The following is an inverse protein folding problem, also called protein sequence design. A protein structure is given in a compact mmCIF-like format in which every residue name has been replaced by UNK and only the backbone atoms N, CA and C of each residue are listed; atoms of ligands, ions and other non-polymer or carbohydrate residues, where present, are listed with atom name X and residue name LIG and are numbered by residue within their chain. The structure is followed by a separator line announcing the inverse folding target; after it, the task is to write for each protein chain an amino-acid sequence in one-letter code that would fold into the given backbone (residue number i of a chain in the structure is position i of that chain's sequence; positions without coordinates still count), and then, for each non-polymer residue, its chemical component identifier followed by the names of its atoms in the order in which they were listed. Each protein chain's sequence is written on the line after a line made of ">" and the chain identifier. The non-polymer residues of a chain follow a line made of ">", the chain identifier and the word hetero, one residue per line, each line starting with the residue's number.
data_IF_552530439802
#
_entry.id   IF_552530439802
#
_cell.length_a   1.000
_cell.length_b   1.000
_cell.length_c   1.000
_cell.angle_alpha   90.00
_cell.angle_beta   90.00
_cell.angle_gamma   90.00
#
_symmetry.space_group_name_H-M   'P 1'
#
loop_
_entity.id
_entity.type
_entity.pdbx_description
1 polymer ?
#
# COMPACT_ATOMS: atom_id res chain seq x y z
N UNK A 1 -3.50 13.94 -14.94
CA UNK A 1 -3.13 13.83 -13.55
C UNK A 1 -1.43 13.06 -13.55
N UNK A 2 -0.52 13.87 -12.49
CA UNK A 2 0.53 13.88 -12.58
C UNK A 2 0.50 11.86 -12.40
N UNK A 3 1.16 10.59 -13.05
CA UNK A 3 1.86 9.33 -12.77
C UNK A 3 1.78 9.14 -10.67
N UNK A 4 2.70 9.60 -10.52
CA UNK A 4 3.36 9.36 -9.27
C UNK A 4 1.94 9.40 -8.08
N UNK A 5 1.33 10.83 -8.86
CA UNK A 5 0.14 11.12 -7.83
C UNK A 5 -1.26 9.93 -8.03
N UNK A 6 -1.75 9.82 -9.37
CA UNK A 6 -2.43 8.50 -8.98
C UNK A 6 -2.22 7.24 -8.75
N UNK A 7 -0.55 6.86 -8.59
CA UNK A 7 0.07 5.57 -7.93
C UNK A 7 -0.45 6.22 -6.58
N UNK A 8 0.21 7.11 -5.86
CA UNK A 8 0.09 7.42 -4.42
C UNK A 8 -1.60 7.51 -3.71
N UNK A 9 -2.09 7.48 -4.80
CA UNK A 9 -3.88 7.84 -4.34
C UNK A 9 -4.64 6.32 -5.04
N UNK A 10 -3.69 5.63 -4.92
CA UNK A 10 -4.71 4.35 -5.19
C UNK A 10 -4.01 3.12 -4.81
N UNK A 11 -4.40 2.02 -5.12
CA UNK A 11 -3.95 0.64 -4.52
C UNK A 11 -2.67 0.07 -5.24
N UNK A 12 -2.37 0.60 -6.38
CA UNK A 12 -1.26 0.85 -6.87
C UNK A 12 -0.05 1.05 -6.17
N UNK A 13 -0.09 1.74 -5.47
CA UNK A 13 0.94 2.31 -4.61
C UNK A 13 1.94 0.56 -3.87
N UNK A 14 0.90 -0.25 -3.23
CA UNK A 14 1.55 -1.41 -2.68
C UNK A 14 2.23 -2.20 -3.97
N UNK A 15 1.70 -2.05 -4.85
CA UNK A 15 2.78 -2.55 -6.38
C UNK A 15 3.98 -1.87 -6.80
N UNK A 16 3.91 -0.46 -6.76
CA UNK A 16 5.00 0.11 -6.96
C UNK A 16 6.33 -0.11 -5.58
N UNK A 17 5.65 -0.18 -4.54
CA UNK A 17 6.70 -0.29 -3.26
C UNK A 17 7.09 -2.09 -3.52
N UNK A 18 6.12 -2.70 -3.50
CA UNK A 18 6.53 -4.35 -4.69
C UNK A 18 7.87 -4.43 -4.97
N UNK A 19 7.78 -3.97 -6.14
CA UNK A 19 8.51 -3.63 -7.17
C UNK A 19 9.73 -3.43 -7.22
N UNK A 20 9.60 -1.78 -5.82
CA UNK A 20 10.87 -1.54 -6.29
C UNK A 20 11.99 -1.73 -5.10
N UNK A 21 11.42 -2.54 -3.94
CA UNK A 21 11.88 -3.21 -2.12
C UNK A 21 12.13 -4.34 -2.55
N UNK A 22 11.37 -4.76 -3.06
CA UNK A 22 11.24 -6.29 -2.22
C UNK A 22 11.74 -7.38 -3.55
N UNK A 23 10.84 -7.15 -5.04
CA UNK A 23 10.96 -8.24 -5.98
C UNK A 23 11.96 -8.77 -6.19
N UNK A 24 12.42 -10.11 -6.55
CA UNK A 24 13.65 -10.71 -6.59
C UNK A 24 14.63 -11.05 -5.33
N UNK A 25 14.25 -10.25 -4.30
CA UNK A 25 14.63 -10.57 -2.60
C UNK A 25 13.94 -11.67 -1.90
N UNK A 26 12.33 -11.88 -2.32
CA UNK A 26 11.54 -13.06 -1.76
C UNK A 26 11.72 -14.55 -2.24
N UNK A 27 11.66 -15.21 -1.07
CA UNK A 27 11.76 -16.90 -1.53
C UNK A 27 10.58 -17.01 -1.54
N UNK A 28 10.13 -18.15 -2.96
CA UNK A 28 8.59 -18.76 -2.90
C UNK A 28 8.32 -19.54 -1.40
N UNK A 29 6.80 -18.95 -1.58
CA UNK A 29 6.17 -19.49 -0.53
C UNK A 29 6.43 -21.17 -0.67
N UNK A 30 6.60 -22.33 0.61
CA UNK A 30 7.10 -23.74 0.09
C UNK A 30 5.12 -24.26 0.01
N UNK A 31 5.53 -24.95 -0.85
CA UNK A 31 4.09 -25.77 -0.96
C UNK A 31 3.80 -26.33 -0.09
N UNK A 32 2.67 -26.27 0.56
CA UNK A 32 1.90 -27.36 1.81
C UNK A 32 1.50 -28.68 1.99
N UNK A 33 1.74 -29.63 2.73
CA UNK A 33 1.13 -30.77 2.74
C UNK A 33 -0.36 -30.99 2.93
N UNK A 34 -0.83 -31.80 1.72
CA UNK A 34 -2.24 -31.60 1.81
C UNK A 34 -3.06 -33.10 3.61
N UNK A 35 -3.90 -31.90 3.91
CA UNK A 35 -4.86 -32.27 5.24
C UNK A 35 -5.27 -34.02 5.04
N UNK A 36 -4.39 -34.63 5.74
CA UNK A 36 -4.81 -36.45 6.11
C UNK A 36 -5.67 -36.74 7.06
N UNK A 37 -6.01 -35.85 8.02
CA UNK A 37 -7.54 -36.13 8.84
C UNK A 37 -7.39 -34.67 9.46
N UNK A 38 -8.88 -35.29 10.38
CA UNK A 38 -9.40 -33.63 11.00
C UNK A 38 -8.74 -33.45 12.37
N UNK A 39 -8.03 -34.34 12.86
CA UNK A 39 -7.29 -33.75 14.13
C UNK A 39 -5.85 -33.46 13.48
N UNK A 40 -5.49 -33.35 12.46
CA UNK A 40 -3.96 -32.59 11.50
C UNK A 40 -4.47 -31.05 11.43
N UNK A 41 -5.79 -30.58 11.31
CA UNK A 41 -6.24 -29.89 11.41
C UNK A 41 -5.48 -28.62 11.95
N UNK A 42 -5.53 -28.74 12.82
CA UNK A 42 -4.97 -27.56 14.32
C UNK A 42 -3.25 -27.37 14.12
N UNK A 43 -2.42 -28.86 14.00
CA UNK A 43 -1.51 -28.50 13.72
C UNK A 43 -1.40 -27.95 12.11
N UNK A 44 -2.18 -28.30 11.55
CA UNK A 44 -2.02 -27.21 9.76
C UNK A 44 -2.55 -25.88 10.27
N UNK A 45 -3.45 -25.26 11.06
CA UNK A 45 -3.53 -24.12 11.44
C UNK A 45 -2.95 -23.12 12.00
N UNK A 46 -2.25 -23.94 12.83
CA UNK A 46 -0.55 -23.17 13.92
C UNK A 46 0.29 -22.92 12.80
N UNK A 47 0.39 -24.40 11.88
CA UNK A 47 1.88 -23.90 11.04
C UNK A 47 1.29 -22.78 10.03
N UNK A 48 0.33 -22.73 9.30
CA UNK A 48 -0.03 -21.61 8.34
C UNK A 48 0.15 -20.25 9.24
N UNK A 49 -0.49 -20.32 10.36
CA UNK A 49 -0.68 -18.82 10.93
C UNK A 49 0.97 -18.62 11.28
N UNK A 50 1.66 -19.19 11.91
CA UNK A 50 3.06 -19.46 12.25
C UNK A 50 3.76 -18.75 10.97
N UNK A 51 3.74 -19.47 9.79
CA UNK A 51 4.14 -18.98 8.22
C UNK A 51 3.86 -17.88 7.94
N UNK A 52 1.99 -17.36 8.01
CA UNK A 52 2.17 -15.71 7.82
C UNK A 52 2.83 -14.75 8.90
N UNK A 53 2.83 -15.22 9.87
CA UNK A 53 3.44 -14.51 11.02
C UNK A 53 5.34 -14.17 10.81
N UNK A 54 5.58 -15.66 10.37
CA UNK A 54 7.49 -15.53 9.95
C UNK A 54 7.77 -14.76 8.82
N UNK A 55 6.44 -14.93 7.41
CA UNK A 55 6.27 -14.01 6.62
C UNK A 55 6.64 -12.23 7.00
N UNK A 56 5.28 -11.89 7.37
CA UNK A 56 4.96 -10.57 7.41
C UNK A 56 6.63 -9.98 8.14
N UNK A 57 7.43 -10.59 9.71
CA UNK A 57 8.15 -10.55 10.18
C UNK A 57 9.20 -10.34 9.22
N UNK A 58 9.50 -11.34 8.67
CA UNK A 58 10.22 -11.44 6.89
C UNK A 58 10.48 -10.19 6.70
N UNK A 59 9.40 -9.74 6.12
CA UNK A 59 8.81 -8.54 5.23
C UNK A 59 9.30 -7.63 5.80
N UNK A 60 8.96 -7.44 7.26
CA UNK A 60 9.42 -6.20 7.81
C UNK A 60 10.74 -6.06 7.87
N UNK A 61 11.09 -7.01 7.97
CA UNK A 61 12.87 -6.96 8.60
C UNK A 61 13.73 -6.44 7.00
N UNK A 62 12.99 -6.63 5.96
CA UNK A 62 13.58 -6.55 4.39
C UNK A 62 13.40 -4.92 4.42
N UNK A 63 12.31 -4.40 4.76
CA UNK A 63 12.14 -3.03 5.12
C UNK A 63 12.56 -2.27 5.96
N UNK A 64 13.35 -2.99 6.95
CA UNK A 64 14.07 -2.21 8.26
C UNK A 64 15.48 -2.00 7.79
N UNK A 65 15.80 -1.71 7.23
CA UNK A 65 17.63 -0.97 7.05
C UNK A 65 17.27 0.30 5.96
N UNK A 66 15.84 0.01 5.04
CA UNK A 66 15.67 1.00 4.27
C UNK A 66 14.85 2.58 5.14
N UNK A 67 13.80 2.01 6.00
CA UNK A 67 13.28 2.80 6.87
C UNK A 67 14.19 3.54 7.98
N UNK A 68 15.01 2.64 8.41
CA UNK A 68 16.25 3.27 9.54
C UNK A 68 17.09 4.22 8.84
N UNK A 69 17.39 4.19 7.39
CA UNK A 69 18.03 5.03 6.77
C UNK A 69 17.14 6.38 6.26
N UNK A 70 16.17 6.34 6.60
CA UNK A 70 15.14 7.56 5.91
C UNK A 70 13.93 7.89 7.07
N UNK A 71 14.80 7.75 8.23
CA UNK A 71 13.59 7.86 9.55
C UNK A 71 12.83 9.18 9.75
N UNK A 72 13.59 10.25 8.77
CA UNK A 72 13.39 11.37 9.10
C UNK A 72 12.33 11.90 7.80
N UNK A 73 12.40 10.86 6.71
CA UNK A 73 11.22 11.48 5.17
C UNK A 73 10.03 10.28 5.64
N UNK A 74 10.06 9.03 5.92
CA UNK A 74 9.15 8.76 5.82
C UNK A 74 9.48 6.65 6.60
N UNK A 75 8.13 6.24 6.17
CA UNK A 75 8.15 5.21 7.03
C UNK A 75 7.09 3.81 6.42
N UNK A 76 7.82 3.07 5.39
CA UNK A 76 7.01 2.07 4.53
C UNK A 76 6.85 0.78 5.39
N UNK A 77 5.54 0.61 5.27
CA UNK A 77 5.11 -0.62 6.31
C UNK A 77 4.74 -1.45 5.10
N UNK A 78 4.71 -3.15 5.91
CA UNK A 78 3.62 -4.43 5.23
C UNK A 78 3.15 -4.79 5.86
N UNK A 79 1.86 -4.70 5.97
CA UNK A 79 0.45 -5.53 6.30
C UNK A 79 0.06 -6.45 5.80
N UNK A 80 0.34 -7.61 6.34
CA UNK A 80 -0.95 -9.11 5.40
C UNK A 80 -2.11 -8.46 5.63
N UNK A 81 -2.49 -8.45 5.05
CA UNK A 81 -4.02 -8.02 4.52
C UNK A 81 -5.12 -9.19 4.22
N UNK A 82 -5.46 -10.16 5.68
CA UNK A 82 -6.74 -10.85 5.42
C UNK A 82 -7.98 -10.35 5.22
N UNK A 83 -8.54 -9.87 4.03
CA UNK A 83 -9.65 -9.88 3.97
C UNK A 83 -10.40 -10.98 3.63
N UNK A 84 -10.75 -11.65 4.78
CA UNK A 84 -11.68 -12.98 5.03
C UNK A 84 -12.78 -12.24 5.07
N UNK A 85 -13.79 -12.04 3.99
CA UNK A 85 -14.90 -11.25 3.86
C UNK A 85 -15.51 -12.49 5.38
N UNK A 86 -16.83 -11.66 5.98
CA UNK A 86 -17.52 -12.46 7.38
C UNK A 86 -18.14 -13.38 6.70
N UNK A 87 -18.30 -13.98 5.04
CA UNK A 87 -18.92 -14.31 4.68
C UNK A 87 -18.32 -15.96 4.54
N UNK A 88 -16.74 -16.28 4.68
CA UNK A 88 -15.96 -16.90 4.36
C UNK A 88 -16.07 -18.32 4.61
N UNK A 89 -17.18 -18.71 6.04
CA UNK A 89 -17.79 -19.66 6.26
C UNK A 89 -18.61 -20.47 5.45
N UNK A 90 -19.72 -19.46 4.92
CA UNK A 90 -20.50 -19.87 4.14
C UNK A 90 -20.25 -19.83 2.62
N UNK A 91 -19.58 -19.02 1.64
CA UNK A 91 -19.50 -18.80 0.38
C UNK A 91 -18.67 -19.71 0.02
N UNK A 92 -17.13 -19.76 0.82
CA UNK A 92 -16.63 -20.79 0.32
C UNK A 92 -16.55 -22.20 0.46
N UNK A 93 -17.07 -22.34 1.50
CA UNK A 93 -17.65 -23.74 1.94
C UNK A 93 -18.93 -24.17 1.87
N UNK A 94 -19.21 -25.15 1.80
CA UNK A 94 -20.22 -25.98 1.95
C UNK A 94 -20.81 -26.77 2.64
N UNK A 95 -21.90 -26.95 3.52
CA UNK A 95 -22.45 -28.06 4.58
C UNK A 95 -23.46 -28.89 4.13
N UNK A 96 -23.71 -29.69 4.56
CA UNK A 96 -25.29 -30.70 4.53
C UNK A 96 -25.66 -30.45 5.54
N UNK A 97 -26.29 -29.41 6.30
CA UNK A 97 -27.63 -28.99 7.41
C UNK A 97 -28.61 -30.04 7.17
N UNK A 98 -28.78 -30.71 6.33
CA UNK A 98 -30.01 -31.85 6.38
C UNK A 98 -30.35 -32.62 7.74
N UNK A 99 -29.57 -33.01 8.23
CA UNK A 99 -29.30 -33.39 9.63
C UNK A 99 -29.73 -32.72 10.62
N UNK A 100 -29.12 -31.45 10.48
CA UNK A 100 -29.74 -30.72 11.78
C UNK A 100 -31.36 -30.07 12.00
N UNK A 101 -31.50 -30.09 10.33
CA UNK A 101 -32.59 -29.34 10.27
C UNK A 101 -33.73 -29.92 10.04
N UNK A 102 -33.46 -31.73 10.31
CA UNK A 102 -34.49 -32.71 10.07
C UNK A 102 -34.68 -32.94 11.79
N UNK A 103 -33.60 -32.53 13.11
CA UNK A 103 -33.62 -32.64 14.27
C UNK A 103 -34.23 -31.49 15.09
N UNK A 104 -33.65 -30.34 14.68
CA UNK A 104 -33.61 -29.26 15.34
C UNK A 104 -34.35 -28.14 14.72
N UNK A 105 -35.29 -27.26 15.43
CA UNK A 105 -35.83 -26.14 14.91
C UNK A 105 -35.36 -24.99 14.53
N UNK A 106 -34.65 -25.32 13.62
CA UNK A 106 -33.19 -24.32 13.22
C UNK A 106 -33.56 -24.45 10.94
N UNK A 107 -33.33 -23.74 10.54
CA UNK A 107 -33.77 -23.83 8.99
C UNK A 107 -31.93 -23.14 8.42
N UNK A 108 -31.28 -23.71 7.21
CA UNK A 108 -30.45 -23.47 6.72
C UNK A 108 -29.85 -21.93 6.79
N UNK A 109 -30.86 -20.80 6.36
CA UNK A 109 -30.72 -19.29 6.61
C UNK A 109 -30.31 -18.93 7.86
N UNK A 110 -30.64 -19.36 8.84
CA UNK A 110 -30.51 -19.08 10.39
C UNK A 110 -29.31 -19.78 10.77
N UNK A 111 -28.95 -20.81 10.34
CA UNK A 111 -27.52 -21.23 9.98
C UNK A 111 -26.33 -20.56 9.67
N UNK A 112 -26.76 -20.18 9.00
CA UNK A 112 -25.98 -18.80 7.25
C UNK A 112 -25.94 -18.03 8.49
N UNK A 113 -26.87 -17.39 9.02
CA UNK A 113 -26.86 -16.17 9.60
C UNK A 113 -25.89 -16.10 10.91
N UNK A 114 -26.05 -17.46 11.67
CA UNK A 114 -24.95 -17.52 13.00
C UNK A 114 -23.46 -17.43 11.96
N UNK A 115 -23.51 -18.18 11.30
CA UNK A 115 -21.74 -18.67 10.64
C UNK A 115 -21.46 -17.06 10.30
N UNK A 116 -21.95 -16.42 9.54
CA UNK A 116 -21.64 -14.90 9.19
C UNK A 116 -21.32 -13.73 10.81
N UNK A 117 -22.02 -14.10 11.53
CA UNK A 117 -22.05 -13.59 12.91
C UNK A 117 -21.04 -13.76 13.61
N UNK A 118 -20.41 -15.40 13.34
CA UNK A 118 -19.47 -15.66 13.83
C UNK A 118 -18.17 -14.90 13.26
N UNK A 119 -18.21 -15.42 11.99
CA UNK A 119 -17.13 -14.82 11.07
C UNK A 119 -17.01 -13.26 11.51
N UNK A 120 -17.86 -12.37 11.95
CA UNK A 120 -17.77 -11.07 12.39
C UNK A 120 -16.88 -10.65 13.75
N UNK A 121 -16.92 -11.78 14.69
CA UNK A 121 -16.88 -11.41 15.93
C UNK A 121 -15.35 -12.00 15.87
N UNK A 122 -15.55 -13.29 15.49
CA UNK A 122 -14.22 -14.48 16.27
C UNK A 122 -13.04 -14.13 14.86
N UNK A 123 -12.01 -14.35 14.95
CA UNK A 123 -11.15 -14.65 13.96
C UNK A 123 -11.36 -15.71 13.30
N UNK A 124 -10.29 -16.17 12.15
CA UNK A 124 -10.61 -17.16 11.49
C UNK A 124 -9.83 -18.12 12.26
N UNK A 125 -8.45 -18.13 12.62
CA UNK A 125 -7.53 -18.46 13.52
C UNK A 125 -8.18 -19.04 14.99
N UNK A 126 -8.42 -18.39 15.55
CA UNK A 126 -9.74 -18.33 16.75
C UNK A 126 -10.08 -19.66 16.58
N UNK A 127 -11.90 -19.33 15.76
CA UNK A 127 -12.71 -20.05 15.59
C UNK A 127 -12.44 -21.61 14.83
N UNK A 128 -11.40 -21.52 14.06
CA UNK A 128 -10.91 -23.18 13.86
C UNK A 128 -10.25 -23.72 14.96
N UNK A 129 -9.27 -22.87 15.75
CA UNK A 129 -8.69 -23.64 16.22
C UNK A 129 -9.61 -24.12 17.80
N UNK A 130 -10.70 -23.07 18.12
CA UNK A 130 -11.80 -23.96 19.04
C UNK A 130 -12.42 -25.08 18.66
N UNK A 131 -12.49 -24.87 16.82
CA UNK A 131 -13.78 -26.32 16.78
C UNK A 131 -12.66 -27.32 16.31
N UNK A 132 -11.67 -27.39 16.36
CA UNK A 132 -11.02 -28.78 16.10
C UNK A 132 -10.73 -29.33 17.68
N UNK A 133 -10.14 -28.58 18.66
CA UNK A 133 -10.27 -28.68 19.80
C UNK A 133 -11.27 -28.93 20.87
N UNK A 134 -12.71 -28.52 20.10
CA UNK A 134 -13.83 -29.02 20.73
C UNK A 134 -14.44 -28.04 21.83
N UNK A 135 -13.31 -26.82 21.76
CA UNK A 135 -14.02 -25.96 22.60
C UNK A 135 -15.06 -25.07 22.24
N UNK A 136 -16.29 -25.59 22.22
CA UNK A 136 -17.43 -24.55 22.22
C UNK A 136 -17.92 -23.72 22.95
N UNK A 137 -17.10 -23.35 24.38
CA UNK A 137 -17.44 -22.65 25.43
C UNK A 137 -17.69 -21.54 25.78
N UNK A 138 -16.54 -21.11 24.46
CA UNK A 138 -16.34 -19.18 24.55
C UNK A 138 -17.57 -19.11 22.99
N UNK A 139 -18.20 -19.91 22.57
CA UNK A 139 -19.00 -19.80 20.90
C UNK A 139 -20.48 -19.37 21.68
N UNK A 140 -20.81 -17.45 21.37
CA UNK A 140 -21.99 -17.26 21.05
C UNK A 140 -23.30 -18.10 21.09
N UNK A 141 -24.45 -18.39 21.73
CA UNK A 141 -25.72 -19.11 21.73
C UNK A 141 -26.17 -19.15 20.06
N UNK A 142 -26.29 -20.08 19.49
CA UNK A 142 -27.11 -20.05 18.00
C UNK A 142 -28.36 -19.96 18.52
N UNK A 143 -29.39 -20.29 19.44
CA UNK A 143 -30.25 -19.95 19.91
C UNK A 143 -30.95 -18.95 19.50
N UNK A 144 -30.68 -17.66 19.82
CA UNK A 144 -31.20 -16.59 19.05
C UNK A 144 -31.44 -16.13 17.70
N UNK A 145 -30.60 -17.00 17.12
CA UNK A 145 -31.14 -17.54 15.47
C UNK A 145 -31.88 -18.17 15.14
N UNK A 146 -32.16 -19.18 15.60
CA UNK A 146 -33.23 -20.25 15.81
C UNK A 146 -34.85 -19.58 15.71
N UNK A 147 -35.98 -19.89 15.07
CA UNK A 147 -37.15 -19.56 14.62
C UNK A 147 -37.57 -17.59 15.27
N UNK A 148 -36.78 -17.18 14.07
CA UNK A 148 -36.86 -15.77 13.91
C UNK A 148 -37.95 -15.80 13.20
N UNK A 149 -39.41 -14.97 13.49
CA UNK A 149 -40.18 -14.73 12.46
C UNK A 149 -41.04 -16.06 12.36
N UNK A 150 -40.75 -17.11 13.10
CA UNK A 150 -42.02 -18.47 12.39
C UNK A 150 -42.61 -19.17 13.53
N UNK A 151 -43.64 -20.20 13.67
CA UNK A 151 -43.98 -20.76 14.54
C UNK A 151 -42.84 -21.87 14.77
N UNK A 152 -43.15 -22.87 16.31
CA UNK A 152 -42.69 -24.30 16.19
C UNK A 152 -42.75 -25.24 15.24
N UNK A 153 -41.84 -25.97 14.82
CA UNK A 153 -41.82 -26.85 13.81
C UNK A 153 -42.43 -28.04 14.67
N UNK A 154 -43.21 -28.87 14.02
CA UNK A 154 -43.72 -30.38 14.35
C UNK A 154 -42.64 -31.28 14.24
N UNK A 155 -42.47 -32.21 15.90
CA UNK A 155 -41.73 -33.11 15.73
C UNK A 155 -39.80 -32.78 15.97
N UNK A 156 -39.71 -31.32 16.05
CA UNK A 156 -38.28 -30.94 15.72
C UNK A 156 -38.06 -30.01 17.30
N UNK A 157 -36.88 -30.31 18.28
CA UNK A 157 -36.19 -29.87 19.34
C UNK A 157 -35.77 -28.87 18.89
N UNK A 158 -36.55 -27.72 20.02
CA UNK A 158 -36.08 -26.64 19.87
C UNK A 158 -34.91 -26.15 20.80
N UNK A 159 -33.90 -25.27 20.27
CA UNK A 159 -32.73 -24.59 20.58
C UNK A 159 -33.08 -23.65 21.65
N UNK A 160 -31.81 -23.88 23.21
CA UNK A 160 -32.10 -23.08 24.00
C UNK A 160 -30.98 -23.46 24.53
N UNK A 161 -30.27 -22.39 26.44
CA UNK A 161 -29.09 -22.60 26.86
C UNK A 161 -28.58 -24.08 27.20
N UNK A 162 -29.18 -25.01 27.05
CA UNK A 162 -28.93 -26.44 27.40
C UNK A 162 -28.65 -27.82 26.52
N UNK A 163 -28.35 -26.67 25.00
CA UNK A 163 -28.59 -28.37 24.17
C UNK A 163 -28.46 -27.11 22.87
N UNK A 164 -27.75 -25.68 23.04
CA UNK A 164 -27.43 -25.12 22.04
C UNK A 164 -25.33 -25.49 21.49
N UNK A 165 -24.93 -25.78 22.50
CA UNK A 165 -22.97 -26.32 22.47
C UNK A 165 -23.03 -27.74 21.30
N UNK A 166 -24.35 -28.69 21.53
CA UNK A 166 -24.51 -29.70 20.72
C UNK A 166 -24.72 -29.37 19.42
N UNK A 167 -25.59 -28.48 19.10
CA UNK A 167 -26.04 -28.15 17.45
C UNK A 167 -24.83 -27.47 16.86
N UNK A 168 -24.13 -26.60 17.73
CA UNK A 168 -22.38 -26.26 17.08
C UNK A 168 -21.72 -27.16 17.13
N UNK A 169 -21.41 -28.20 17.72
CA UNK A 169 -20.47 -29.38 17.77
C UNK A 169 -20.74 -29.87 16.29
N UNK A 170 -22.54 -29.89 15.83
CA UNK A 170 -22.65 -31.25 14.76
C UNK A 170 -22.56 -30.10 13.72
N UNK A 171 -22.85 -28.52 13.37
CA UNK A 171 -22.71 -27.47 12.49
C UNK A 171 -20.92 -28.06 12.08
N UNK A 172 -20.13 -28.27 12.93
CA UNK A 172 -18.77 -27.70 12.66
C UNK A 172 -18.14 -28.93 12.32
N UNK A 173 -18.28 -29.83 13.02
CA UNK A 173 -18.01 -31.36 12.05
C UNK A 173 -17.91 -31.66 11.32
N UNK A 174 -19.21 -31.43 10.40
CA UNK A 174 -19.50 -31.56 9.23
C UNK A 174 -18.96 -30.47 8.40
N UNK A 175 -19.09 -29.65 8.74
CA UNK A 175 -17.89 -28.45 8.34
C UNK A 175 -16.29 -28.81 7.87
N UNK A 176 -15.81 -29.26 8.97
CA UNK A 176 -14.66 -29.73 8.48
C UNK A 176 -14.74 -31.14 7.55
N UNK A 177 -15.20 -32.22 7.99
CA UNK A 177 -15.36 -33.18 7.16
C UNK A 177 -15.47 -33.15 5.51
N UNK A 178 -16.69 -32.34 5.37
CA UNK A 178 -17.41 -31.75 3.80
C UNK A 178 -15.86 -30.32 3.04
N UNK A 179 -15.19 -30.22 3.87
CA UNK A 179 -14.51 -29.26 3.17
C UNK A 179 -13.08 -29.40 3.33
N UNK A 180 -12.25 -30.49 3.77
CA UNK A 180 -11.28 -30.73 3.79
C UNK A 180 -10.15 -30.30 2.47
N UNK A 181 -10.65 -30.40 1.13
CA UNK A 181 -9.79 -30.22 0.07
C UNK A 181 -9.83 -28.61 0.22
N UNK A 182 -10.95 -28.14 0.44
CA UNK A 182 -11.56 -26.60 0.44
C UNK A 182 -10.57 -25.52 0.82
N UNK A 183 -10.27 -26.35 2.35
CA UNK A 183 -9.10 -25.79 3.41
C UNK A 183 -7.48 -25.37 2.70
N UNK A 184 -7.54 -26.63 1.96
CA UNK A 184 -5.94 -26.70 1.79
C UNK A 184 -5.78 -25.36 0.60
N UNK A 185 -6.87 -25.28 -0.71
CA UNK A 185 -7.06 -24.44 -1.76
C UNK A 185 -7.13 -23.37 -1.01
N UNK A 186 -8.55 -22.66 -0.23
CA UNK A 186 -8.16 -21.10 1.03
C UNK A 186 -7.06 -21.11 1.59
N UNK A 187 -6.24 -21.89 2.19
CA UNK A 187 -4.89 -21.45 2.97
C UNK A 187 -4.15 -20.93 1.84
N UNK A 188 -3.77 -21.70 0.49
CA UNK A 188 -3.07 -21.52 -0.52
C UNK A 188 -3.48 -20.29 -0.92
N UNK A 189 -4.20 -19.89 -1.66
CA UNK A 189 -5.01 -18.61 -1.69
C UNK A 189 -4.38 -17.38 -1.03
N UNK A 190 -5.02 -17.47 0.45
CA UNK A 190 -4.39 -16.79 1.75
C UNK A 190 -3.06 -15.99 1.47
N UNK A 191 -2.30 -17.54 1.58
CA UNK A 191 -0.64 -17.37 1.58
C UNK A 191 -0.15 -16.44 0.15
N UNK A 192 -0.75 -17.05 -1.05
CA UNK A 192 -0.86 -16.06 -2.63
C UNK A 192 -0.89 -14.82 -2.76
N UNK A 193 -2.29 -14.62 -1.56
CA UNK A 193 -2.37 -12.84 -1.63
C UNK A 193 -1.97 -12.22 -0.81
N UNK A 194 -1.19 -11.40 -1.47
CA UNK A 194 -0.08 -10.36 -1.02
C UNK A 194 -0.21 -9.60 -0.12
N UNK A 195 0.19 -9.42 0.86
CA UNK A 195 -0.10 -8.09 1.80
C UNK A 195 0.03 -7.08 1.20
N UNK A 196 -0.27 -5.70 1.93
CA UNK A 196 -0.51 -4.65 0.89
C UNK A 196 1.10 -3.32 1.66
N UNK A 197 1.73 -3.05 1.10
CA UNK A 197 3.20 -1.74 0.97
C UNK A 197 1.58 -0.67 1.20
N UNK A 198 2.20 0.08 2.26
CA UNK A 198 1.79 1.48 2.66
C UNK A 198 3.37 2.25 2.82
N UNK A 199 2.77 3.66 3.21
CA UNK A 199 3.90 4.55 3.54
C UNK A 199 3.25 5.45 4.27
N UNK A 200 3.84 6.12 5.31
CA UNK A 200 3.50 7.06 5.92
C UNK A 200 4.58 8.08 5.70
N UNK A 201 4.53 9.59 5.59
CA UNK A 201 5.07 10.35 5.28
C UNK A 201 5.30 11.50 6.06
N UNK A 202 6.42 11.80 6.38
CA UNK A 202 6.60 13.15 7.31
C UNK A 202 6.47 14.23 6.56
N UNK A 203 5.22 15.16 6.82
CA UNK A 203 5.07 16.33 5.96
C UNK A 203 5.92 17.19 6.69
N UNK A 204 6.64 17.32 7.46
CA UNK A 204 7.40 18.36 7.87
C UNK A 204 8.85 18.72 7.69
N UNK A 205 9.14 17.02 6.88
CA UNK A 205 10.47 16.70 6.93
C UNK A 205 11.50 17.82 6.16
N UNK A 206 11.20 18.83 5.25
CA UNK A 206 11.08 19.91 4.21
C UNK A 206 10.91 21.35 4.65
N UNK A 207 10.66 21.06 6.26
CA UNK A 207 10.18 22.53 7.08
C UNK A 207 11.22 23.02 7.50
N UNK A 208 11.69 24.37 7.45
CA UNK A 208 13.25 25.17 8.53
C UNK A 208 12.57 25.16 9.70
N UNK A 209 11.44 24.60 10.24
CA UNK A 209 11.45 25.32 11.96
C UNK A 209 11.82 24.16 12.75
N UNK A 210 12.13 23.19 12.73
CA UNK A 210 12.45 22.50 13.63
C UNK A 210 10.77 21.85 14.51
N UNK A 211 9.96 21.93 13.61
CA UNK A 211 9.11 21.31 13.56
C UNK A 211 8.77 19.87 14.02
N UNK A 212 8.22 18.90 14.94
CA UNK A 212 7.54 17.44 15.35
C UNK A 212 7.42 16.91 14.09
N UNK A 213 8.26 15.93 13.95
CA UNK A 213 7.59 14.64 13.12
C UNK A 213 6.14 14.40 12.88
N UNK A 214 5.49 14.51 11.98
CA UNK A 214 4.39 14.17 11.69
C UNK A 214 3.94 13.61 10.56
N UNK A 215 3.84 12.19 10.68
CA UNK A 215 3.84 10.86 9.95
C UNK A 215 2.02 10.82 9.46
N UNK A 216 1.68 11.02 8.34
CA UNK A 216 0.80 10.82 7.68
C UNK A 216 0.78 9.97 6.34
N UNK A 217 -0.42 8.75 6.27
CA UNK A 217 -0.44 7.98 5.37
C UNK A 217 -0.54 8.97 4.40
N UNK A 218 -0.36 7.98 3.17
CA UNK A 218 -0.02 8.83 1.44
C UNK A 218 -1.13 9.39 1.09
N UNK A 219 -2.00 8.45 1.40
CA UNK A 219 -3.69 8.66 0.95
C UNK A 219 -4.38 9.68 1.00
N UNK A 220 -4.01 10.06 2.58
CA UNK A 220 -4.19 11.77 2.66
C UNK A 220 -3.65 12.99 2.58
N UNK A 221 -2.60 13.05 1.70
CA UNK A 221 -1.89 13.66 1.63
C UNK A 221 -2.44 14.54 0.58
N UNK A 222 -2.36 15.91 0.11
CA UNK A 222 -2.21 16.59 -0.73
C UNK A 222 -1.87 16.43 -1.83
N UNK A 223 -2.27 16.56 -3.11
CA UNK A 223 -1.19 16.48 -4.49
C UNK A 223 -0.17 16.98 -4.29
N UNK A 224 0.37 17.71 -3.69
CA UNK A 224 1.93 18.50 -4.19
C UNK A 224 2.81 17.84 -3.03
N UNK A 225 1.96 17.14 -1.79
CA UNK A 225 2.55 16.25 -0.84
C UNK A 225 2.81 14.98 -1.11
N UNK A 226 2.06 14.19 -1.82
CA UNK A 226 2.24 12.55 -2.79
C UNK A 226 3.30 12.70 -3.37
N UNK A 227 3.21 13.91 -4.73
CA UNK A 227 5.07 14.55 -5.33
C UNK A 227 5.97 14.47 -4.47
N UNK A 228 5.92 15.01 -3.81
CA UNK A 228 7.08 14.77 -2.69
C UNK A 228 7.79 13.67 -1.96
N UNK A 229 6.16 13.16 -1.63
CA UNK A 229 6.99 12.00 -0.67
C UNK A 229 7.41 10.89 -2.24
N UNK A 230 6.67 10.64 -3.13
CA UNK A 230 6.88 9.71 -3.86
C UNK A 230 8.74 9.96 -4.88
N UNK A 231 8.99 10.93 -4.93
CA UNK A 231 9.89 11.86 -5.46
C UNK A 231 10.92 11.39 -4.25
N UNK A 232 10.84 11.37 -2.79
CA UNK A 232 11.23 11.46 -1.69
C UNK A 232 12.09 9.77 -1.93
N UNK A 233 10.96 9.21 -2.18
CA UNK A 233 11.25 7.50 -1.97
C UNK A 233 12.11 7.21 -3.24
N UNK A 234 11.70 7.71 -4.15
CA UNK A 234 12.40 7.10 -5.50
C UNK A 234 13.86 7.54 -5.20
N UNK A 235 13.83 8.47 -4.87
CA UNK A 235 15.60 9.21 -5.01
C UNK A 235 16.68 8.39 -3.99
N UNK A 236 15.46 8.30 -2.74
CA UNK A 236 16.56 7.63 -1.32
C UNK A 236 16.49 6.35 -1.61
N UNK A 237 15.66 5.79 -2.71
CA UNK A 237 15.99 4.35 -3.33
C UNK A 237 16.98 3.89 -4.27
N UNK A 238 17.13 4.44 -5.05
CA UNK A 238 18.57 4.93 -5.67
C UNK A 238 20.15 4.75 -5.10
N UNK A 239 19.55 5.59 -3.90
CA UNK A 239 20.94 5.53 -2.89
C UNK A 239 20.90 4.43 -1.76
N UNK A 240 20.04 3.81 -1.81
CA UNK A 240 20.15 2.24 -0.62
C UNK A 240 20.35 1.31 -1.80
N UNK A 241 20.17 0.97 -3.04
CA UNK A 241 20.04 -0.02 -3.58
C UNK A 241 21.17 -0.04 -4.83
N UNK A 242 22.33 1.23 -4.63
CA UNK A 242 23.14 1.72 -5.06
C UNK A 242 23.06 1.77 -6.77
N UNK A 243 22.03 1.66 -7.53
CA UNK A 243 21.53 1.88 -8.55
C UNK A 243 22.01 2.67 -9.24
N UNK A 244 22.56 2.20 -10.56
CA UNK A 244 23.57 3.15 -11.24
C UNK A 244 22.86 3.99 -12.18
N UNK A 245 21.52 2.70 -12.33
CA UNK A 245 20.63 3.47 -14.13
C UNK A 245 20.19 4.29 -14.20
N UNK A 246 20.23 5.50 -15.27
CA UNK A 246 20.07 6.98 -15.42
C UNK A 246 18.44 6.89 -14.79
N UNK A 247 17.94 8.19 -14.49
CA UNK A 247 16.67 8.63 -14.20
C UNK A 247 16.50 9.34 -15.17
N UNK A 248 15.29 9.50 -15.86
CA UNK A 248 13.90 9.97 -16.71
C UNK A 248 13.23 10.38 -15.97
N UNK A 249 12.68 12.17 -15.89
CA UNK A 249 11.89 12.47 -15.32
C UNK A 249 11.02 13.79 -16.12
N UNK A 250 10.20 13.45 -16.04
CA UNK A 250 9.00 14.23 -16.57
C UNK A 250 8.22 15.17 -15.68
N UNK A 251 8.37 16.71 -15.64
CA UNK A 251 8.12 17.67 -14.79
C UNK A 251 7.75 17.42 -13.46
N UNK A 252 9.26 17.39 -13.07
CA UNK A 252 9.26 16.49 -11.38
C UNK A 252 8.35 18.18 -10.96
N UNK A 253 8.38 18.99 -11.26
CA UNK A 253 7.95 20.38 -10.34
C UNK A 253 6.21 20.05 -10.96
N UNK A 254 5.51 19.39 -11.27
CA UNK A 254 3.82 19.54 -11.20
C UNK A 254 3.30 19.15 -10.02
N UNK A 255 2.57 20.44 -9.43
CA UNK A 255 2.23 19.89 -8.33
C UNK A 255 2.52 20.68 -7.21
N UNK A 256 3.96 20.80 -7.28
CA UNK A 256 5.00 21.40 -6.50
C UNK A 256 5.10 23.48 -6.12
N UNK A 257 5.20 23.68 -5.27
CA UNK A 257 5.28 25.13 -5.34
C UNK A 257 6.39 25.53 -5.37
N UNK A 258 7.00 26.62 -6.01
CA UNK A 258 8.17 27.63 -5.75
C UNK A 258 9.25 27.45 -4.71
N UNK A 259 8.79 27.66 -3.56
CA UNK A 259 9.44 27.51 -2.47
C UNK A 259 10.02 26.09 -2.34
N UNK A 260 9.05 24.89 -2.50
CA UNK A 260 9.55 23.50 -2.39
C UNK A 260 10.44 23.21 -3.90
N UNK A 261 10.34 23.85 -4.80
CA UNK A 261 11.25 23.29 -6.15
C UNK A 261 12.54 23.89 -5.78
N UNK A 262 12.46 25.12 -5.17
CA UNK A 262 13.55 25.87 -4.96
C UNK A 262 14.91 25.48 -3.49
N UNK A 263 14.32 24.97 -2.72
CA UNK A 263 14.45 24.80 -1.34
C UNK A 263 15.06 23.05 -1.30
N UNK A 264 14.39 22.40 -1.71
CA UNK A 264 14.35 21.21 -1.50
C UNK A 264 14.64 20.37 -2.57
N UNK A 265 13.80 20.19 -3.76
CA UNK A 265 13.82 19.51 -5.18
C UNK A 265 15.28 19.82 -6.12
N UNK A 266 15.56 20.86 -5.94
CA UNK A 266 17.19 21.40 -6.26
C UNK A 266 18.09 20.80 -5.83
N UNK A 267 17.87 21.15 -4.55
CA UNK A 267 19.16 19.60 -3.64
C UNK A 267 19.17 18.67 -3.87
N UNK A 268 17.85 18.13 -3.32
CA UNK A 268 17.66 16.86 -3.96
C UNK A 268 18.21 16.05 -5.63
N UNK A 269 17.88 16.78 -6.08
CA UNK A 269 18.37 16.92 -8.07
C UNK A 269 19.58 16.91 -7.78
N UNK A 270 20.79 17.92 -7.30
CA UNK A 270 22.10 18.51 -7.44
C UNK A 270 23.23 17.00 -6.44
N UNK A 271 22.33 16.60 -5.26
CA UNK A 271 22.75 15.36 -4.42
C UNK A 271 22.96 14.04 -5.42
N UNK A 272 21.66 14.18 -6.38
CA UNK A 272 21.46 12.87 -6.71
C UNK A 272 22.44 12.76 -8.20
N UNK A 273 22.41 13.60 -9.05
CA UNK A 273 23.13 13.89 -10.29
C UNK A 273 24.42 13.50 -9.49
N UNK A 274 25.05 13.82 -8.81
CA UNK A 274 26.59 12.98 -8.51
C UNK A 274 27.11 11.65 -8.35
N UNK A 275 25.54 11.28 -8.26
CA UNK A 275 25.98 9.66 -7.84
C UNK A 275 25.29 8.90 -9.21
N UNK A 276 24.23 9.59 -10.03
CA UNK A 276 23.95 8.92 -11.21
C UNK A 276 23.20 9.95 -12.17
N UNK A 277 23.03 9.33 -13.50
CA UNK A 277 23.06 10.56 -14.68
C UNK A 277 21.38 11.02 -14.42
N UNK A 278 20.90 11.93 -14.76
CA UNK A 278 19.52 12.59 -14.48
C UNK A 278 18.93 13.46 -15.49
N UNK A 279 17.79 13.16 -15.88
CA UNK A 279 17.66 13.63 -17.14
C UNK A 279 16.48 14.14 -16.87
N UNK A 280 15.80 15.33 -17.15
CA UNK A 280 14.51 15.85 -16.62
C UNK A 280 13.84 16.68 -17.89
N UNK A 281 12.79 16.44 -18.52
CA UNK A 281 12.07 18.00 -19.11
C UNK A 281 11.21 18.71 -17.97
N UNK A 282 11.37 19.84 -18.02
CA UNK A 282 11.06 20.76 -17.15
C UNK A 282 10.70 22.40 -17.96
N UNK A 283 9.57 22.47 -17.34
CA UNK A 283 9.16 23.84 -18.06
C UNK A 283 9.72 25.14 -16.52
N UNK A 284 10.53 24.48 -15.88
CA UNK A 284 10.90 25.35 -14.50
C UNK A 284 12.21 25.71 -14.96
N UNK A 285 12.22 27.11 -14.97
CA UNK A 285 13.43 28.51 -14.99
C UNK A 285 14.65 27.69 -13.21
N UNK A 286 13.66 27.46 -12.57
CA UNK A 286 14.33 27.52 -11.28
C UNK A 286 15.14 26.45 -11.20
N UNK A 287 14.58 25.13 -11.62
CA UNK A 287 15.22 23.71 -11.76
C UNK A 287 16.75 23.99 -12.62
N UNK A 288 16.45 24.61 -13.62
CA UNK A 288 17.05 24.62 -14.65
C UNK A 288 18.62 25.02 -14.48
N UNK A 289 18.41 26.76 -13.93
CA UNK A 289 19.01 27.20 -13.22
C UNK A 289 19.89 27.29 -12.01
N UNK A 290 18.95 26.50 -11.37
CA UNK A 290 19.50 26.23 -9.79
C UNK A 290 20.29 25.02 -9.67
N UNK A 291 19.58 24.03 -10.69
CA UNK A 291 20.58 22.54 -9.92
C UNK A 291 21.35 22.57 -10.04
N UNK A 292 22.56 23.48 -11.03
CA UNK A 292 23.84 23.53 -11.89
C UNK A 292 23.54 22.61 -12.79
N UNK A 293 23.47 22.27 -13.51
CA UNK A 293 22.90 21.81 -14.81
C UNK A 293 23.92 21.63 -15.85
N UNK A 294 24.52 20.01 -16.45
CA UNK A 294 25.81 19.98 -16.88
C UNK A 294 25.45 19.94 -18.49
N UNK A 295 24.21 19.71 -18.57
CA UNK A 295 23.82 19.96 -20.20
C UNK A 295 22.17 20.19 -20.47
N UNK A 296 22.22 21.23 -21.07
CA UNK A 296 20.94 21.94 -21.55
C UNK A 296 20.35 21.37 -22.65
N UNK A 297 19.52 20.65 -23.14
CA UNK A 297 19.09 20.43 -24.10
C UNK A 297 17.79 21.17 -24.87
N UNK A 298 17.82 22.68 -25.68
CA UNK A 298 16.85 22.95 -26.38
C UNK A 298 16.01 22.40 -27.42
N UNK A 299 15.03 22.40 -27.06
CA UNK A 299 14.34 21.59 -27.82
C UNK A 299 12.92 22.47 -28.86
N UNK A 300 12.90 22.48 -30.36
CA UNK A 300 11.96 22.91 -30.74
C UNK A 300 10.86 22.18 -31.52
N UNK A 301 9.68 22.65 -32.07
CA UNK A 301 8.98 21.64 -32.62
C UNK A 301 7.80 22.68 -33.71
N UNK A 302 7.42 22.06 -34.72
CA UNK A 302 6.38 22.94 -35.81
C UNK A 302 5.39 22.24 -35.05
N UNK A 303 4.72 21.71 -34.03
CA UNK A 303 3.80 20.93 -33.98
C UNK A 303 3.82 19.67 -34.54
N UNK A 304 4.25 19.05 -35.34
CA UNK A 304 4.41 17.61 -35.49
C UNK A 304 5.43 16.72 -35.78
N UNK A 305 6.90 17.93 -35.64
CA UNK A 305 8.35 16.98 -35.55
C UNK A 305 8.82 17.70 -33.72
N UNK A 306 9.38 17.34 -33.24
CA UNK A 306 10.14 17.81 -32.02
C UNK A 306 11.93 17.72 -32.88
N UNK A 307 12.49 18.63 -32.96
CA UNK A 307 14.01 18.40 -32.85
C UNK A 307 14.87 19.16 -31.87
N UNK A 308 16.21 18.75 -31.31
CA UNK A 308 17.11 19.34 -30.67
C UNK A 308 16.87 20.63 -31.77
N UNK A 309 16.89 21.35 -31.24
CA UNK A 309 17.68 23.31 -31.49
C UNK A 309 18.91 23.78 -31.02
N UNK A 310 19.26 22.86 -29.62
CA UNK A 310 20.62 23.45 -29.56
C UNK A 310 21.02 22.60 -28.10
N UNK A 311 22.24 22.31 -28.00
CA UNK A 311 22.83 21.85 -26.64
C UNK A 311 23.51 22.21 -26.10
N UNK A 312 24.09 22.66 -24.60
CA UNK A 312 25.02 22.92 -24.03
C UNK A 312 24.94 23.46 -22.77
N UNK A 313 25.77 23.95 -22.25
CA UNK A 313 26.29 24.08 -20.38
C UNK A 313 25.16 25.82 -20.05
N UNK A 314 24.92 25.95 -19.07
CA UNK A 314 23.64 26.94 -18.60
C UNK A 314 24.90 28.20 -18.60
N UNK A 315 25.96 27.97 -18.39
CA UNK A 315 26.98 29.56 -18.49
C UNK A 315 27.04 29.94 -20.44
N UNK A 316 26.92 29.50 -20.92
CA UNK A 316 27.05 29.37 -22.58
C UNK A 316 25.96 30.43 -22.68
N UNK A 317 26.43 32.01 -23.63
CA UNK A 317 25.27 32.95 -23.51
C UNK A 317 24.13 32.74 -24.49
N UNK A 318 24.64 31.47 -25.40
CA UNK A 318 23.36 31.31 -26.72
C UNK A 318 22.31 30.39 -26.05
N UNK A 319 22.86 29.49 -24.91
CA UNK A 319 21.91 28.77 -23.73
C UNK A 319 21.18 29.48 -23.04
N UNK A 320 21.71 30.75 -22.32
CA UNK A 320 21.27 31.71 -21.41
C UNK A 320 19.80 32.12 -22.33
N UNK A 321 20.14 32.65 -23.34
CA UNK A 321 19.25 33.29 -24.25
C UNK A 321 18.06 32.59 -24.38
N UNK A 322 18.35 31.45 -24.72
CA UNK A 322 17.21 30.42 -24.83
C UNK A 322 16.43 30.05 -23.81
N UNK A 323 16.92 29.98 -22.90
CA UNK A 323 16.76 29.72 -21.17
C UNK A 323 15.66 30.78 -20.78
N UNK A 324 15.94 32.36 -21.07
CA UNK A 324 14.84 33.18 -21.01
C UNK A 324 13.81 33.45 -21.77
N UNK A 325 14.22 33.20 -23.21
CA UNK A 325 12.94 33.28 -24.02
C UNK A 325 12.16 32.06 -23.84
N UNK A 326 12.59 31.31 -23.33
CA UNK A 326 11.47 29.95 -23.78
C UNK A 326 10.99 30.06 -22.14
N UNK A 327 12.20 29.89 -21.09
CA UNK A 327 11.06 29.99 -19.57
C UNK A 327 10.78 30.92 -19.09
N UNK A 328 11.22 32.15 -19.16
CA UNK A 328 11.03 33.28 -18.48
C UNK A 328 9.59 33.88 -19.41
N UNK A 329 9.75 33.46 -20.68
CA UNK A 329 8.77 34.76 -21.82
C UNK A 329 9.50 35.64 -22.24
N UNK A 330 10.84 35.88 -22.33
CA UNK A 330 11.61 36.73 -23.32
C UNK A 330 12.21 38.01 -22.27
N UNK A 331 13.20 38.43 -22.72
CA UNK A 331 13.89 39.29 -21.80
C UNK A 331 13.09 40.44 -21.16
N UNK A 332 12.52 40.94 -21.92
CA UNK A 332 11.12 42.06 -21.45
C UNK A 332 10.41 41.67 -20.02
N UNK A 333 9.85 40.58 -20.44
CA UNK A 333 9.22 40.27 -19.19
C UNK A 333 10.20 39.60 -17.70
N UNK A 334 11.07 39.27 -18.47
CA UNK A 334 12.29 38.80 -17.11
C UNK A 334 12.79 40.14 -16.40
N UNK A 335 13.15 41.39 -17.47
CA UNK A 335 13.46 42.62 -16.96
C UNK A 335 12.31 43.35 -15.79
N UNK A 336 10.79 43.23 -16.56
CA UNK A 336 9.92 44.01 -15.55
C UNK A 336 9.64 43.13 -14.42
N UNK A 337 9.55 42.02 -14.25
CA UNK A 337 9.66 41.13 -13.30
C UNK A 337 10.77 41.53 -11.75
N UNK A 338 11.93 41.52 -12.39
CA UNK A 338 13.22 41.96 -11.44
C UNK A 338 12.94 43.53 -10.75
N UNK A 339 12.69 44.19 -12.30
CA UNK A 339 12.22 45.81 -11.51
C UNK A 339 11.30 45.96 -10.65
N UNK A 340 9.80 45.15 -10.60
CA UNK A 340 9.09 45.16 -9.62
C UNK A 340 9.47 44.81 -7.82
N UNK A 341 10.40 43.51 -7.91
CA UNK A 341 10.97 43.42 -6.61
C UNK A 341 12.19 44.26 -6.88
N UNK A 342 13.04 44.84 -7.07
CA UNK A 342 13.90 45.60 -6.75
C UNK A 342 14.06 46.39 -5.82
N UNK A 343 12.99 47.25 -5.37
CA UNK A 343 12.83 48.01 -4.14
C UNK A 343 13.13 47.03 -2.83
N UNK A 344 11.81 46.03 -2.63
CA UNK A 344 12.01 45.07 -1.70
C UNK A 344 13.50 44.13 -1.75
N UNK A 345 14.14 43.65 -2.45
CA UNK A 345 15.62 43.27 -2.67
C UNK A 345 16.54 44.06 -2.30
N UNK A 346 16.62 45.37 -2.58
CA UNK A 346 17.60 46.43 -1.92
C UNK A 346 17.43 46.69 -0.38
N UNK A 347 16.17 46.68 0.72
CA UNK A 347 15.92 46.99 1.85
C UNK A 347 16.09 45.38 2.36
N UNK A 348 16.41 44.32 1.87
CA UNK A 348 17.06 43.41 2.79
C UNK A 348 19.08 43.36 2.68
N UNK A 349 19.31 44.44 1.66
CA UNK A 349 20.68 44.07 1.81
C UNK A 349 21.85 44.80 2.35
N UNK A 350 21.29 45.49 3.61
CA UNK A 350 21.57 46.59 4.68
C UNK A 350 22.25 45.78 6.16
#
# INVERSE_FOLDING_TARGET
>A
MNKLVSIAGSDEISDFLYEMLVRGKEKKIRKHKELNSPKDTVSYLKNVQKILEEDQEKKKSLLKPFNDKNENFFQITYQHVMEIGNDFLYNKFSVNYSSIINTYDITRKEIESYLFYLGRNISLFDLLTDVVNGNFTEFPSIAPFARQNRPPGENLKSINSENFREVIEIIFDRFFIENRTNFTDFFTEILRNIGRYSISFNINAFEFNNRRSEFKDISVLSLGQKVVAMLTVIFNHGDYSHETKPIIIDQPEDNLDNRYIYTNLVNQLKNLKEKRQVIIATHSSTIVTNSLVENVIVMESDGKNGWIKKSGYTLNLSIKKDIIHILEGGSLSFEHRKNIYNDTLSEGSK
#
